data_IF_562391065793
#
_entry.id   IF_562391065793
#
_cell.length_a   1.000
_cell.length_b   1.000
_cell.length_c   1.000
_cell.angle_alpha   90.00
_cell.angle_beta   90.00
_cell.angle_gamma   90.00
#
_symmetry.space_group_name_H-M   'P 1'
#
loop_
_entity.id
_entity.type
_entity.pdbx_description
1 polymer ?
#
# COMPACT_ATOMS: atom_id res chain seq x y z
N UNK A 1 6.97 22.45 12.48
CA UNK A 1 5.16 22.77 11.89
C UNK A 1 5.48 22.17 10.61
N UNK A 2 6.25 22.72 9.58
CA UNK A 2 6.07 22.61 8.25
C UNK A 2 6.37 20.28 7.87
N UNK A 3 7.47 20.38 8.78
CA UNK A 3 7.53 18.45 8.96
C UNK A 3 5.87 17.94 9.53
N UNK A 4 5.88 18.50 10.03
CA UNK A 4 4.40 17.56 9.99
C UNK A 4 3.16 18.07 9.38
N UNK A 5 2.67 18.79 8.54
CA UNK A 5 2.05 19.34 7.59
C UNK A 5 2.11 18.59 6.61
N UNK A 6 3.42 18.42 6.25
CA UNK A 6 4.11 17.81 5.14
C UNK A 6 3.37 16.03 4.76
N UNK A 7 3.63 15.53 6.33
CA UNK A 7 3.28 14.22 6.87
C UNK A 7 2.15 13.92 7.10
N UNK A 8 1.23 14.91 7.45
CA UNK A 8 -0.14 14.87 7.16
C UNK A 8 -0.83 14.90 5.82
N UNK A 9 -0.28 15.48 5.19
CA UNK A 9 -0.76 15.00 3.18
C UNK A 9 -0.43 14.14 2.98
N UNK A 10 0.48 13.33 3.23
CA UNK A 10 1.35 12.20 2.52
C UNK A 10 0.91 11.13 3.13
N UNK A 11 -0.07 11.00 4.27
CA UNK A 11 -0.94 10.55 4.95
C UNK A 11 -2.34 10.32 4.53
N UNK A 12 -2.56 11.30 3.75
CA UNK A 12 -3.80 11.81 3.03
C UNK A 12 -3.78 10.91 1.97
N UNK A 13 -2.94 11.21 1.55
CA UNK A 13 -2.28 10.82 -0.19
C UNK A 13 -2.22 9.19 0.00
N UNK A 14 -1.68 8.88 1.08
CA UNK A 14 -1.71 7.26 1.21
C UNK A 14 -2.87 6.90 1.38
N UNK A 15 -3.83 7.33 2.47
CA UNK A 15 -5.18 6.82 2.23
C UNK A 15 -5.85 7.01 1.29
N UNK A 16 -5.79 7.84 1.07
CA UNK A 16 -6.55 8.04 -0.43
C UNK A 16 -6.54 7.19 -1.91
N UNK A 17 -5.05 7.04 -2.15
CA UNK A 17 -4.61 6.06 -2.77
C UNK A 17 -4.97 4.35 -2.42
N UNK A 18 -4.20 4.20 -1.34
CA UNK A 18 -4.75 2.85 -0.52
C UNK A 18 -6.37 2.83 -1.13
N UNK A 19 -7.17 3.07 -0.75
CA UNK A 19 -8.59 2.77 -0.97
C UNK A 19 -9.03 2.82 -2.19
N UNK A 20 -8.54 3.50 -2.93
CA UNK A 20 -8.81 3.41 -4.55
C UNK A 20 -7.92 2.19 -5.18
N UNK A 21 -6.80 1.99 -4.64
CA UNK A 21 -5.77 0.65 -5.19
C UNK A 21 -6.60 -0.63 -4.42
N UNK A 22 -7.06 -0.54 -3.38
CA UNK A 22 -8.34 -1.98 -3.37
C UNK A 22 -8.92 -1.59 -3.48
N UNK A 23 -9.83 -0.86 -3.54
CA UNK A 23 -10.83 -1.09 -4.11
C UNK A 23 -10.92 -1.64 -5.74
N UNK A 24 -10.00 -0.77 -6.68
CA UNK A 24 -10.16 -1.49 -7.78
C UNK A 24 -9.18 -3.12 -7.75
N UNK A 25 -8.69 -3.28 -7.00
CA UNK A 25 -8.19 -4.81 -6.83
C UNK A 25 -9.24 -5.34 -6.45
N UNK A 26 -10.51 -5.32 -5.73
CA UNK A 26 -11.10 -6.37 -5.28
C UNK A 26 -11.86 -6.37 -6.72
N UNK A 27 -12.19 -5.93 -8.02
CA UNK A 27 -12.62 -6.23 -9.36
C UNK A 27 -12.18 -7.15 -9.54
N UNK A 28 -11.10 -8.24 -9.63
CA UNK A 28 -11.07 -9.38 -9.40
C UNK A 28 -11.81 -10.64 -9.28
N UNK A 29 -12.70 -10.03 -7.99
CA UNK A 29 -13.12 -11.28 -7.53
C UNK A 29 -14.69 -11.50 -8.34
N UNK A 30 -14.87 -10.01 -9.23
CA UNK A 30 -16.05 -9.69 -10.13
C UNK A 30 -15.83 -10.65 -11.83
N UNK A 31 -14.69 -10.32 -11.89
CA UNK A 31 -13.85 -10.91 -12.95
C UNK A 31 -14.19 -12.48 -13.48
N UNK A 32 -15.28 -12.83 -14.30
CA UNK A 32 -15.34 -14.18 -14.66
C UNK A 32 -14.05 -14.83 -15.25
N UNK A 33 -13.28 -14.34 -15.54
CA UNK A 33 -11.72 -15.31 -15.97
C UNK A 33 -10.53 -14.65 -14.86
N UNK A 34 -11.10 -14.69 -13.51
CA UNK A 34 -10.55 -14.36 -12.30
C UNK A 34 -9.31 -14.75 -12.31
N UNK A 35 -9.28 -16.18 -12.47
CA UNK A 35 -8.28 -17.61 -12.64
C UNK A 35 -6.79 -17.03 -13.40
N UNK A 36 -6.98 -16.66 -14.69
CA UNK A 36 -6.17 -15.78 -15.66
C UNK A 36 -5.17 -14.35 -14.88
N UNK A 37 -5.58 -13.83 -13.78
CA UNK A 37 -5.33 -12.42 -13.07
C UNK A 37 -4.56 -13.07 -12.10
N UNK A 38 -4.61 -13.97 -11.60
CA UNK A 38 -4.15 -14.70 -9.74
C UNK A 38 -2.17 -14.75 -10.67
N UNK A 39 -1.61 -15.15 -9.54
CA UNK A 39 -0.32 -15.38 -9.48
C UNK A 39 0.32 -16.26 -8.42
N UNK A 40 -0.17 -15.62 -7.04
CA UNK A 40 0.24 -16.08 -5.92
C UNK A 40 -0.58 -17.33 -5.50
N UNK A 41 -1.85 -16.82 -5.77
CA UNK A 41 -3.42 -17.72 -5.09
C UNK A 41 -3.33 -19.14 -5.18
N UNK A 42 -3.18 -20.29 -4.60
CA UNK A 42 -3.19 -21.13 -5.37
C UNK A 42 -4.38 -21.64 -6.43
N UNK A 43 -4.19 -22.66 -7.24
CA UNK A 43 -5.11 -22.90 -8.34
C UNK A 43 -6.52 -23.71 -7.61
N UNK A 44 -6.14 -24.19 -6.92
CA UNK A 44 -7.08 -25.11 -6.02
C UNK A 44 -8.25 -24.36 -5.51
N UNK A 45 -8.10 -22.92 -5.41
CA UNK A 45 -9.36 -22.16 -4.81
C UNK A 45 -9.86 -22.36 -6.23
N UNK A 46 -11.56 -22.17 -5.47
CA UNK A 46 -12.46 -22.23 -6.24
C UNK A 46 -13.38 -21.33 -6.22
N UNK A 47 -13.33 -20.61 -4.93
CA UNK A 47 -14.19 -19.35 -4.67
C UNK A 47 -13.15 -18.15 -4.67
N UNK A 48 -13.62 -17.06 -5.82
CA UNK A 48 -13.08 -15.83 -5.47
C UNK A 48 -13.01 -14.83 -4.43
N UNK A 49 -13.11 -15.55 -3.34
CA UNK A 49 -13.29 -14.49 -2.00
C UNK A 49 -12.07 -15.09 -1.47
N UNK A 50 -11.46 -16.08 -1.92
CA UNK A 50 -10.23 -16.55 -1.35
C UNK A 50 -8.59 -15.97 -1.90
N UNK A 51 -9.45 -15.30 -3.02
CA UNK A 51 -7.98 -14.77 -4.08
C UNK A 51 -7.12 -14.01 -2.71
N UNK A 52 -6.05 -14.20 -2.94
CA UNK A 52 -5.13 -13.36 -2.09
C UNK A 52 -4.29 -12.17 -2.44
N UNK A 53 -4.58 -11.22 -1.18
CA UNK A 53 -5.18 -9.61 -0.93
C UNK A 53 -3.09 -9.05 -1.90
N UNK A 54 -2.85 -10.10 -2.09
CA UNK A 54 -1.55 -9.70 -2.83
C UNK A 54 -1.78 -9.85 -4.33
N UNK A 55 -2.79 -10.63 -4.74
CA UNK A 55 -3.32 -10.37 -6.02
C UNK A 55 -3.97 -9.68 -5.97
N UNK A 56 -5.31 -9.38 -5.34
CA UNK A 56 -5.36 -8.53 -5.60
C UNK A 56 -5.10 -7.06 -5.87
N UNK A 57 -3.90 -6.79 -4.78
CA UNK A 57 -3.10 -5.40 -5.09
C UNK A 57 -2.40 -5.32 -7.13
N UNK A 58 -1.79 -6.63 -7.54
CA UNK A 58 -1.39 -6.78 -8.28
C UNK A 58 -1.98 -6.77 -9.75
N UNK A 59 -2.82 -7.28 -9.55
CA UNK A 59 -4.27 -6.73 -10.36
C UNK A 59 -4.22 -5.49 -10.62
N UNK A 60 -4.87 -4.37 -9.36
CA UNK A 60 -5.05 -3.17 -9.37
C UNK A 60 -3.62 -2.91 -10.10
N UNK A 61 -2.44 -2.89 -9.97
CA UNK A 61 -0.89 -2.59 -10.55
C UNK A 61 -1.52 -2.38 -11.61
N UNK A 62 -1.81 -3.73 -12.43
CA UNK A 62 -2.48 -4.02 -13.91
C UNK A 62 -3.51 -2.94 -14.37
N UNK A 63 -3.94 -2.15 -13.92
CA UNK A 63 -5.45 -1.72 -14.28
C UNK A 63 -5.20 0.20 -13.77
N UNK A 64 -4.80 0.15 -12.69
CA UNK A 64 -4.07 1.38 -12.54
C UNK A 64 -2.70 1.57 -11.96
N UNK A 65 -1.54 1.73 -12.74
CA UNK A 65 0.04 1.91 -12.25
C UNK A 65 0.25 2.61 -11.17
N UNK A 66 0.03 3.75 -12.37
CA UNK A 66 -0.03 5.47 -11.37
C UNK A 66 -0.72 5.67 -9.89
N UNK A 67 -1.64 5.19 -9.98
CA UNK A 67 -2.39 5.32 -8.52
C UNK A 67 -1.68 4.07 -7.66
N UNK A 68 -1.54 3.04 -7.95
CA UNK A 68 -0.74 1.87 -6.89
C UNK A 68 0.66 2.39 -6.83
N UNK A 69 1.57 2.44 -8.01
CA UNK A 69 2.60 3.23 -7.65
C UNK A 69 2.71 4.72 -6.64
N UNK A 70 1.20 5.59 -6.38
CA UNK A 70 1.49 5.99 -5.88
C UNK A 70 1.32 5.90 -4.17
N UNK A 71 0.35 4.88 -4.40
CA UNK A 71 0.22 4.22 -3.00
C UNK A 71 1.47 3.87 -2.06
N UNK A 72 2.42 2.95 -2.89
CA UNK A 72 3.84 2.13 -2.32
C UNK A 72 4.43 3.43 -2.16
N UNK A 73 4.71 4.36 -3.10
CA UNK A 73 5.47 5.30 -2.64
C UNK A 73 5.76 6.48 -1.39
N UNK A 74 3.92 6.29 -1.03
CA UNK A 74 3.67 7.43 0.05
C UNK A 74 3.63 6.18 1.35
N UNK A 75 3.47 5.06 1.02
CA UNK A 75 3.41 4.28 1.97
C UNK A 75 5.00 4.04 2.28
N UNK A 76 6.37 3.73 1.90
CA UNK A 76 7.73 3.75 1.47
C UNK A 76 7.68 5.10 2.61
N UNK A 77 7.75 5.88 1.58
CA UNK A 77 7.92 7.53 2.45
C UNK A 77 7.45 7.75 3.90
N UNK A 78 6.33 7.53 4.40
CA UNK A 78 5.68 7.38 5.29
C UNK A 78 6.53 6.55 6.45
N UNK A 79 6.99 5.38 6.23
CA UNK A 79 7.78 4.45 7.01
C UNK A 79 8.85 5.20 7.20
N UNK A 80 9.90 5.79 5.86
CA UNK A 80 10.97 6.54 6.12
C UNK A 80 10.91 7.49 6.90
N UNK A 81 10.05 8.12 7.12
CA UNK A 81 9.60 9.83 8.21
C UNK A 81 9.44 9.16 9.40
N UNK A 82 8.46 7.82 9.90
CA UNK A 82 8.49 7.08 10.99
C UNK A 82 10.00 6.87 11.70
N UNK A 83 11.03 5.58 10.76
CA UNK A 83 11.98 5.61 10.99
C UNK A 83 13.10 6.95 11.51
N UNK A 84 13.38 7.81 10.26
CA UNK A 84 13.66 9.21 10.69
C UNK A 84 13.59 9.76 12.34
N UNK A 85 12.06 9.63 12.14
CA UNK A 85 12.12 10.31 13.89
C UNK A 85 12.14 9.53 14.66
N UNK A 86 12.33 8.06 14.44
CA UNK A 86 12.48 7.36 15.63
C UNK A 86 14.00 7.17 15.89
N UNK A 87 14.98 6.77 15.02
CA UNK A 87 15.97 7.29 15.19
C UNK A 87 16.40 8.64 15.69
N UNK A 88 15.65 9.83 14.88
CA UNK A 88 16.39 10.91 15.61
C UNK A 88 16.35 11.39 17.55
N UNK A 89 15.48 10.32 17.64
CA UNK A 89 14.75 10.76 19.10
C UNK A 89 15.54 10.28 19.94
N UNK A 90 16.33 8.47 19.39
CA UNK A 90 16.84 7.71 20.05
C UNK A 90 18.69 8.55 20.46
N UNK A 91 18.83 9.15 19.07
CA UNK A 91 20.33 9.77 18.71
C UNK A 91 20.19 10.80 19.56
N UNK A 92 19.27 11.74 19.63
CA UNK A 92 19.21 13.05 20.70
C UNK A 92 19.47 12.21 22.24
N UNK A 93 18.96 11.25 22.65
CA UNK A 93 18.54 10.73 24.15
C UNK A 93 19.86 9.96 24.53
N UNK A 94 21.36 9.57 23.11
CA UNK A 94 22.53 9.03 23.90
C UNK A 94 23.22 10.40 23.80
N UNK A 95 23.53 11.73 23.94
CA UNK A 95 23.99 12.89 23.76
C UNK A 95 23.70 13.81 25.42
N UNK A 96 22.52 13.11 25.63
CA UNK A 96 22.41 14.21 27.31
C UNK A 96 22.96 13.29 28.23
N UNK A 97 23.74 12.30 28.68
CA UNK A 97 23.98 11.57 28.82
C UNK A 97 25.50 11.83 29.37
#
# INVERSE_FOLDING_TARGET
MKKIIIFIFLLLAFVYSFFLTSWSGSYIMIEEDWKNHIVFTPEKVTEPQQIYEIDKFVYAFKIDPLLSMVCVLSFLTLIGFIVFWISKKFHHKTKVY
#
